data_IF_235783044130
#
_entry.id   IF_235783044130
#
_cell.length_a   1.000
_cell.length_b   1.000
_cell.length_c   1.000
_cell.angle_alpha   90.00
_cell.angle_beta   90.00
_cell.angle_gamma   90.00
#
_symmetry.space_group_name_H-M   'P 1'
#
loop_
_entity.id
_entity.type
_entity.pdbx_description
1 polymer ?
#
# COMPACT_ATOMS: atom_id res chain seq x y z
N UNK A 1 3.22 -35.93 12.25
CA UNK A 1 3.63 -34.54 13.27
C UNK A 1 3.95 -33.64 12.19
N UNK A 2 3.91 -33.06 11.28
CA UNK A 2 4.33 -31.50 10.39
C UNK A 2 4.77 -30.28 11.12
N UNK A 3 5.69 -30.36 11.24
CA UNK A 3 6.52 -28.75 11.63
C UNK A 3 5.31 -27.56 10.61
N UNK A 4 4.56 -27.24 11.42
CA UNK A 4 4.06 -26.04 10.89
C UNK A 4 5.05 -24.84 10.91
N UNK A 5 5.59 -24.36 9.29
CA UNK A 5 6.67 -23.56 8.74
C UNK A 5 6.43 -22.29 9.93
N UNK A 6 7.20 -21.97 10.65
CA UNK A 6 7.07 -20.73 11.42
C UNK A 6 7.45 -19.44 10.60
N UNK A 7 7.73 -19.56 9.39
CA UNK A 7 8.64 -18.13 9.05
C UNK A 7 7.20 -18.34 7.94
N UNK A 8 5.64 -18.38 7.91
CA UNK A 8 4.95 -18.03 6.96
C UNK A 8 4.20 -17.37 8.07
N UNK A 9 3.95 -17.45 9.23
CA UNK A 9 3.42 -16.28 10.27
C UNK A 9 3.77 -15.17 10.39
N UNK A 10 4.83 -15.28 10.16
CA UNK A 10 5.01 -13.06 10.10
C UNK A 10 5.01 -12.45 9.16
N UNK A 11 4.27 -13.43 7.76
CA UNK A 11 3.75 -12.91 6.80
C UNK A 11 2.45 -12.22 6.81
N UNK A 12 1.36 -12.71 7.80
CA UNK A 12 0.13 -12.16 8.15
C UNK A 12 0.03 -11.40 8.29
N UNK A 13 -1.28 -10.59 7.27
CA UNK A 13 -1.87 -9.09 6.94
C UNK A 13 -2.45 -8.76 7.95
N UNK A 14 -2.77 -9.74 9.49
CA UNK A 14 -3.30 -9.13 10.09
C UNK A 14 -3.12 -8.97 12.12
N UNK A 15 -1.93 -7.74 11.61
CA UNK A 15 -1.16 -7.23 12.58
C UNK A 15 -2.12 -6.31 13.42
N UNK A 16 -2.57 -7.40 14.84
CA UNK A 16 -3.73 -6.38 15.18
C UNK A 16 -3.43 -4.88 15.96
N UNK A 17 -4.12 -4.31 15.63
CA UNK A 17 -3.82 -2.99 16.16
C UNK A 17 -5.04 -2.01 16.91
N UNK A 18 -4.49 -1.66 18.16
CA UNK A 18 -5.78 -1.03 18.94
C UNK A 18 -6.37 -0.22 18.15
N UNK A 19 -8.12 -0.11 18.49
CA UNK A 19 -9.42 0.63 17.87
C UNK A 19 -8.56 1.95 18.61
N UNK A 20 -9.18 3.24 17.74
CA UNK A 20 -9.10 4.91 17.98
C UNK A 20 -9.72 4.77 19.81
N UNK A 21 -8.35 5.53 19.94
CA UNK A 21 -8.65 5.57 21.75
C UNK A 21 -9.70 6.44 22.00
N UNK A 22 -9.76 7.66 21.26
CA UNK A 22 -11.01 8.24 22.15
C UNK A 22 -12.44 7.81 21.46
N UNK A 23 -12.90 6.60 20.13
CA UNK A 23 -13.77 6.15 20.17
C UNK A 23 -14.18 5.28 21.58
N UNK A 24 -13.01 4.66 22.08
CA UNK A 24 -13.17 3.60 23.41
C UNK A 24 -13.86 4.34 24.93
N UNK A 25 -12.89 5.50 24.86
CA UNK A 25 -13.38 6.48 26.25
C UNK A 25 -14.98 6.94 25.58
N UNK A 26 -15.06 7.64 24.96
CA UNK A 26 -16.50 7.90 24.26
C UNK A 26 -17.75 6.64 24.85
N UNK A 27 -16.99 5.00 24.53
CA UNK A 27 -17.82 4.15 24.69
C UNK A 27 -17.74 3.75 26.37
N UNK A 28 -16.80 4.25 27.10
CA UNK A 28 -16.31 3.92 28.39
C UNK A 28 -15.76 2.59 28.36
N UNK A 29 -15.11 2.34 27.48
CA UNK A 29 -13.83 1.36 27.65
C UNK A 29 -11.99 2.02 27.68
N UNK A 30 -11.77 1.12 28.73
CA UNK A 30 -10.23 2.29 29.16
C UNK A 30 -9.59 0.73 28.78
N UNK A 31 -9.90 -0.69 28.57
CA UNK A 31 -8.73 -1.54 28.25
C UNK A 31 -8.35 -1.61 26.67
N UNK A 32 -7.39 -1.62 25.85
CA UNK A 32 -7.20 -1.89 24.41
C UNK A 32 -8.22 -3.00 23.96
N UNK A 33 -8.97 -2.19 22.89
CA UNK A 33 -9.55 -2.97 21.98
C UNK A 33 -8.34 -3.63 20.79
N UNK A 34 -8.21 -4.62 20.53
CA UNK A 34 -7.28 -5.19 18.92
C UNK A 34 -7.74 -6.02 18.32
N UNK A 35 -8.26 -4.83 17.23
CA UNK A 35 -9.18 -5.45 15.61
C UNK A 35 -7.81 -5.89 14.64
N UNK A 36 -8.70 -6.81 13.96
CA UNK A 36 -7.78 -7.23 12.69
C UNK A 36 -8.53 -6.42 11.45
N UNK A 37 -7.68 -5.09 11.20
CA UNK A 37 -8.88 -4.18 10.33
C UNK A 37 -8.05 -4.50 8.55
N UNK A 38 -9.00 -4.00 8.04
CA UNK A 38 -8.28 -4.10 6.59
C UNK A 38 -6.98 -2.88 6.22
N UNK A 39 -6.30 -2.77 5.30
CA UNK A 39 -5.08 -2.02 5.38
C UNK A 39 -5.17 -0.53 5.04
N UNK A 40 -6.22 -0.68 4.32
CA UNK A 40 -6.55 0.69 3.99
C UNK A 40 -7.85 1.25 5.41
N UNK A 41 -7.73 0.26 6.21
CA UNK A 41 -8.50 1.45 7.91
C UNK A 41 -7.28 1.96 8.60
N UNK A 42 -6.92 3.02 7.73
CA UNK A 42 -5.69 3.70 8.51
C UNK A 42 -5.88 4.57 9.14
N UNK A 43 -7.35 5.35 9.30
CA UNK A 43 -7.79 6.57 10.04
C UNK A 43 -8.37 6.63 10.30
N UNK A 44 -8.84 7.17 12.40
CA UNK A 44 -10.41 7.30 12.76
C UNK A 44 -10.33 8.85 12.18
N UNK A 45 -11.50 9.18 10.63
CA UNK A 45 -11.87 10.33 11.02
C UNK A 45 -12.44 11.20 11.62
N UNK A 46 -13.17 10.83 12.49
CA UNK A 46 -14.39 10.80 13.39
C UNK A 46 -13.25 11.91 14.43
N UNK A 47 -12.18 11.39 14.93
CA UNK A 47 -11.20 11.81 15.94
C UNK A 47 -9.96 12.47 15.40
N UNK A 48 -9.72 12.45 14.25
CA UNK A 48 -8.35 12.56 13.39
C UNK A 48 -7.22 11.86 13.75
N UNK A 49 -7.49 10.61 14.38
CA UNK A 49 -6.00 10.21 14.83
C UNK A 49 -5.59 8.96 13.64
N UNK A 50 -4.43 8.59 13.80
CA UNK A 50 -3.97 7.44 12.65
C UNK A 50 -4.02 6.19 13.95
N UNK A 51 -4.36 5.27 12.87
CA UNK A 51 -4.90 4.11 14.12
C UNK A 51 -3.96 2.82 13.18
N UNK A 52 -3.72 3.30 12.21
CA UNK A 52 -3.20 1.97 11.02
C UNK A 52 -1.86 1.72 11.35
N UNK A 53 -1.15 0.57 11.07
CA UNK A 53 0.42 -0.05 10.65
C UNK A 53 1.23 1.45 11.36
N UNK A 54 2.34 1.45 11.90
CA UNK A 54 2.76 0.81 12.73
C UNK A 54 2.15 0.75 14.58
N UNK A 55 0.98 1.39 14.16
CA UNK A 55 0.39 1.60 15.86
C UNK A 55 0.18 0.20 16.73
N UNK A 56 1.19 0.04 17.92
CA UNK A 56 1.02 -0.99 18.49
C UNK A 56 -0.07 -0.78 20.16
N UNK A 57 -0.10 0.13 20.47
CA UNK A 57 -0.52 0.81 21.72
C UNK A 57 -1.06 2.61 21.47
N UNK A 58 -2.11 2.71 22.42
CA UNK A 58 -3.44 3.31 22.76
C UNK A 58 -2.23 4.72 22.20
N UNK A 59 -1.00 4.57 22.81
CA UNK A 59 -0.33 5.69 23.00
C UNK A 59 0.61 5.97 21.26
N UNK A 60 0.89 5.45 20.73
CA UNK A 60 1.37 5.34 19.37
C UNK A 60 0.46 5.95 18.41
N UNK A 61 -0.99 6.33 18.44
CA UNK A 61 -2.28 6.67 17.83
C UNK A 61 -2.11 8.69 17.69
N UNK A 62 -1.24 9.22 16.62
CA UNK A 62 -1.17 10.36 16.24
C UNK A 62 -2.03 11.03 15.86
N UNK A 63 -2.48 12.44 16.43
CA UNK A 63 -3.04 13.19 15.86
C UNK A 63 -2.73 13.70 14.71
N UNK A 64 -3.95 13.60 14.06
CA UNK A 64 -3.48 14.01 12.52
C UNK A 64 -4.12 15.76 12.01
N UNK A 65 -4.54 16.23 13.40
CA UNK A 65 -5.53 18.08 13.20
C UNK A 65 -3.88 18.84 12.25
N UNK A 66 -3.30 18.84 12.26
CA UNK A 66 -2.54 19.41 11.18
C UNK A 66 -1.42 18.78 10.28
N UNK A 67 -2.19 17.55 9.77
CA UNK A 67 -2.18 16.62 8.91
C UNK A 67 -2.92 15.82 7.87
N UNK A 68 -3.42 17.19 7.18
CA UNK A 68 -4.66 16.97 6.00
C UNK A 68 -4.39 16.42 4.75
N UNK A 69 -3.33 15.95 4.50
CA UNK A 69 -2.67 15.37 3.83
C UNK A 69 -3.07 13.58 3.75
N UNK A 70 -2.71 13.41 4.96
CA UNK A 70 -2.50 12.28 5.30
C UNK A 70 -4.05 11.67 5.49
N UNK A 71 -5.01 12.57 6.13
CA UNK A 71 -6.29 12.67 6.73
C UNK A 71 -7.02 12.58 4.66
N UNK A 72 -6.04 13.11 3.77
CA UNK A 72 -6.79 13.12 1.95
C UNK A 72 -6.37 11.61 1.43
N UNK A 73 -4.70 11.18 1.89
CA UNK A 73 -4.74 10.18 1.55
C UNK A 73 -5.61 8.89 2.11
N UNK A 74 -5.95 9.01 3.49
CA UNK A 74 -6.52 8.14 3.89
C UNK A 74 -7.87 7.84 3.36
N UNK A 75 -8.56 8.65 2.95
CA UNK A 75 -9.94 8.94 2.11
C UNK A 75 -9.74 8.22 0.54
N UNK A 76 -8.56 9.00 -0.07
CA UNK A 76 -8.71 8.17 -1.28
C UNK A 76 -7.85 6.87 -1.20
N UNK A 77 -7.39 6.14 -0.04
CA UNK A 77 -6.98 4.38 0.23
C UNK A 77 -8.59 4.00 0.58
N UNK A 78 -9.46 4.28 0.96
CA UNK A 78 -10.82 3.80 1.08
C UNK A 78 -11.34 3.63 0.21
N UNK A 79 -10.97 4.62 -0.80
CA UNK A 79 -11.73 4.91 -2.23
C UNK A 79 -11.17 3.83 -3.36
N UNK A 80 -10.55 3.67 -3.14
CA UNK A 80 -9.39 2.63 -3.89
C UNK A 80 -9.58 1.42 -3.61
N UNK A 81 -9.83 1.04 -1.99
CA UNK A 81 -10.39 -0.68 -1.29
C UNK A 81 -11.75 -0.65 -1.73
N UNK A 82 -12.75 0.61 -2.51
CA UNK A 82 -14.44 -0.06 -2.94
C UNK A 82 -14.12 -0.36 -4.54
N UNK A 83 -12.99 0.52 -5.36
CA UNK A 83 -12.87 -0.03 -6.69
C UNK A 83 -11.83 -1.64 -7.02
N UNK A 84 -11.51 -1.29 -6.07
CA UNK A 84 -10.54 -2.79 -6.96
C UNK A 84 -10.63 -3.73 -5.27
N UNK A 85 -10.23 -5.30 -5.89
CA UNK A 85 -10.42 -6.36 -4.48
C UNK A 85 -9.00 -5.95 -3.63
N UNK A 86 -9.33 -5.98 -2.38
CA UNK A 86 -8.00 -6.03 -1.85
C UNK A 86 -6.49 -6.37 -1.58
N UNK A 87 -6.42 -7.73 -2.41
CA UNK A 87 -5.33 -7.93 -2.60
C UNK A 87 -4.59 -6.99 -3.92
N UNK A 88 -5.49 -6.95 -4.63
CA UNK A 88 -5.01 -5.71 -5.53
C UNK A 88 -4.50 -3.98 -4.87
N UNK A 89 -4.97 -4.17 -4.10
CA UNK A 89 -4.91 -2.93 -3.68
C UNK A 89 -3.71 -3.10 -2.31
N UNK A 90 -3.46 -4.36 -1.44
CA UNK A 90 -2.35 -4.50 -0.82
C UNK A 90 -1.20 -4.69 -2.06
N UNK A 91 -1.11 -5.33 -3.12
CA UNK A 91 -0.38 -5.07 -3.79
C UNK A 91 0.12 -4.28 -4.53
N UNK A 92 -0.79 -3.20 -5.15
CA UNK A 92 -0.08 -2.08 -5.24
C UNK A 92 0.36 -1.07 -4.27
N UNK A 93 0.06 -1.08 -2.98
CA UNK A 93 0.63 -0.67 -1.86
C UNK A 93 2.04 -1.00 -1.34
N UNK A 94 1.66 -2.11 -1.82
CA UNK A 94 3.32 -3.08 -1.58
C UNK A 94 4.04 -2.59 -2.57
N UNK A 95 3.61 -2.17 -3.98
CA UNK A 95 4.93 -2.13 -5.30
C UNK A 95 5.23 -0.58 -4.68
N UNK A 96 4.06 0.12 -3.91
CA UNK A 96 4.84 1.72 -4.28
C UNK A 96 5.46 1.84 -3.12
N UNK A 97 5.34 0.91 -1.91
CA UNK A 97 6.82 1.03 -0.72
C UNK A 97 7.87 0.63 -1.09
N UNK A 98 7.84 -0.03 -2.57
CA UNK A 98 9.14 -0.72 -3.10
C UNK A 98 9.54 0.23 -4.06
N UNK A 99 9.05 1.21 -4.72
CA UNK A 99 9.40 2.51 -5.71
C UNK A 99 9.93 3.49 -4.99
N UNK A 100 9.28 4.05 -3.39
CA UNK A 100 9.63 4.67 -2.26
C UNK A 100 10.96 4.72 -1.87
N UNK A 101 11.30 3.42 -1.35
CA UNK A 101 12.32 2.69 -1.03
C UNK A 101 13.18 2.79 -2.02
N UNK A 102 13.20 2.07 -3.31
CA UNK A 102 14.33 2.24 -4.28
C UNK A 102 14.54 3.77 -4.42
N UNK A 103 13.77 4.77 -4.04
CA UNK A 103 14.25 6.15 -4.98
C UNK A 103 14.73 6.51 -4.06
N UNK A 104 14.54 6.29 -2.25
CA UNK A 104 15.13 7.14 -1.35
C UNK A 104 16.68 6.57 -1.34
N UNK A 105 17.07 5.42 -1.74
CA UNK A 105 18.06 4.72 -1.94
C UNK A 105 19.35 5.05 -3.10
N UNK A 106 18.66 5.14 -3.96
CA UNK A 106 19.11 5.09 -5.73
C UNK A 106 19.56 7.16 -5.45
N UNK A 107 18.81 7.81 -5.50
CA UNK A 107 18.68 9.35 -5.31
C UNK A 107 19.99 9.76 -3.88
N UNK A 108 20.28 8.90 -3.62
CA UNK A 108 20.92 9.03 -2.19
C UNK A 108 20.20 10.53 -0.93
N UNK A 109 19.33 10.26 -1.04
CA UNK A 109 17.68 11.08 0.32
C UNK A 109 18.74 10.20 1.38
N UNK A 110 19.26 10.43 2.45
CA UNK A 110 20.00 10.09 3.43
C UNK A 110 19.53 8.80 3.78
N UNK A 111 20.36 8.12 4.04
CA UNK A 111 20.31 5.86 4.01
C UNK A 111 18.71 6.31 5.29
N UNK A 112 17.25 6.02 5.11
CA UNK A 112 15.93 5.90 5.21
C UNK A 112 15.91 4.53 5.83
N UNK A 113 16.74 3.83 5.98
CA UNK A 113 16.81 2.53 6.50
C UNK A 113 16.24 2.62 8.10
N UNK A 114 14.63 2.40 7.65
CA UNK A 114 14.06 1.89 8.66
C UNK A 114 12.36 2.20 8.59
N UNK A 115 12.30 2.03 7.80
CA UNK A 115 10.58 1.29 7.55
C UNK A 115 10.35 0.27 8.58
N UNK A 116 9.45 0.59 9.86
CA UNK A 116 8.92 -0.25 10.83
C UNK A 116 8.96 0.39 12.06
N UNK A 117 9.96 1.39 12.62
CA UNK A 117 9.58 1.42 14.23
C UNK A 117 8.65 2.80 14.13
N UNK A 118 8.47 3.52 13.55
CA UNK A 118 7.86 4.64 13.70
C UNK A 118 6.95 5.37 13.32
N UNK A 119 5.85 5.29 13.92
CA UNK A 119 4.30 6.05 13.51
C UNK A 119 4.74 7.43 12.52
N UNK A 120 5.50 8.01 13.13
CA UNK A 120 5.64 9.12 12.32
C UNK A 120 6.23 9.33 11.05
N UNK A 121 7.33 8.17 10.82
CA UNK A 121 8.00 8.07 9.74
C UNK A 121 6.73 7.57 8.50
N UNK A 122 6.04 6.71 9.44
CA UNK A 122 4.49 6.58 7.90
C UNK A 122 4.06 7.33 7.94
N UNK A 123 3.93 8.24 8.67
CA UNK A 123 2.72 9.42 8.53
C UNK A 123 3.36 10.28 7.49
N UNK A 124 4.40 10.45 7.51
CA UNK A 124 5.25 11.52 6.23
C UNK A 124 5.47 10.81 5.11
N UNK A 125 4.82 9.49 4.80
CA UNK A 125 5.73 8.83 3.60
C UNK A 125 4.04 8.54 3.07
N UNK A 126 2.69 8.48 4.17
CA UNK A 126 1.47 7.52 3.84
C UNK A 126 0.58 8.08 2.36
N UNK A 127 1.13 9.39 2.11
CA UNK A 127 0.34 10.17 1.41
C UNK A 127 0.97 9.95 -0.29
N UNK A 128 2.58 10.22 -0.08
CA UNK A 128 3.23 9.60 -1.58
C UNK A 128 2.66 8.24 -1.51
N UNK A 129 2.64 6.98 -0.89
CA UNK A 129 2.14 5.44 -1.28
C UNK A 129 0.69 5.88 -1.38
N UNK A 130 -0.06 6.18 -1.06
CA UNK A 130 -1.16 6.32 -1.74
C UNK A 130 -1.24 6.54 -2.99
N UNK A 131 -1.21 8.01 -3.53
CA UNK A 131 -0.72 8.42 -4.72
C UNK A 131 -0.02 7.12 -5.72
N UNK A 132 1.09 6.69 -5.54
CA UNK A 132 1.25 5.45 -6.16
C UNK A 132 0.95 4.91 -6.55
N UNK A 133 0.12 4.05 -5.50
CA UNK A 133 -0.63 2.75 -5.64
C UNK A 133 -1.91 3.29 -6.34
N UNK A 134 -2.30 4.42 -6.14
CA UNK A 134 -3.85 5.05 -7.06
C UNK A 134 -2.84 4.57 -8.50
N UNK A 135 -1.96 5.13 -9.02
CA UNK A 135 -1.49 5.56 -10.30
C UNK A 135 -1.01 3.81 -10.81
N UNK A 136 -0.54 3.22 -10.05
CA UNK A 136 -0.51 1.66 -10.64
C UNK A 136 -1.82 0.68 -10.59
N UNK A 137 -2.87 1.32 -10.08
CA UNK A 137 -4.18 0.46 -10.18
C UNK A 137 -4.48 1.32 -11.52
N UNK A 138 -4.63 2.56 -12.04
CA UNK A 138 -5.20 3.36 -12.69
C UNK A 138 -4.32 2.17 -13.81
N UNK A 139 -2.83 2.28 -14.30
CA UNK A 139 -2.20 1.56 -15.58
C UNK A 139 -2.38 0.61 -15.34
N UNK A 140 -2.74 -0.41 -14.30
CA UNK A 140 -2.88 -2.09 -14.55
C UNK A 140 -4.73 -1.77 -14.95
N UNK A 141 -5.45 -1.02 -15.22
CA UNK A 141 -6.60 -1.35 -16.43
C UNK A 141 -6.56 -0.86 -17.63
N UNK A 142 -5.47 -0.02 -18.14
CA UNK A 142 -4.75 0.00 -19.61
C UNK A 142 -4.63 -0.85 -20.18
N UNK A 143 -5.32 -1.06 -21.39
CA UNK A 143 -4.48 -1.93 -22.87
C UNK A 143 -3.10 -1.83 -22.69
N UNK A 144 -2.67 -3.14 -22.80
CA UNK A 144 -1.04 -2.88 -23.57
C UNK A 144 -0.61 -2.89 -24.25
N UNK A 145 -0.49 -1.69 -24.90
CA UNK A 145 0.07 -0.58 -25.96
C UNK A 145 1.24 0.12 -25.25
N UNK A 146 2.09 0.19 -26.14
CA UNK A 146 3.34 0.88 -26.10
C UNK A 146 4.88 0.80 -25.17
N UNK A 147 5.77 0.02 -25.04
CA UNK A 147 6.50 -0.59 -23.91
C UNK A 147 7.89 0.26 -23.31
N UNK A 148 8.32 1.38 -23.92
CA UNK A 148 8.80 2.50 -23.06
C UNK A 148 8.02 3.76 -23.03
N UNK A 149 7.46 4.39 -23.64
CA UNK A 149 7.20 5.32 -24.04
C UNK A 149 5.58 5.52 -22.59
N UNK A 150 6.09 4.33 -21.89
CA UNK A 150 4.99 3.53 -20.94
C UNK A 150 5.69 4.13 -19.48
N UNK A 151 6.95 4.10 -19.15
CA UNK A 151 7.49 3.54 -18.23
C UNK A 151 7.68 5.44 -17.66
N UNK A 152 8.58 6.27 -18.68
CA UNK A 152 8.75 7.60 -18.46
C UNK A 152 7.00 7.96 -18.69
N UNK A 153 6.33 7.78 -18.88
CA UNK A 153 4.72 8.74 -18.88
C UNK A 153 3.89 8.12 -17.61
N UNK A 154 4.76 6.36 -16.85
CA UNK A 154 4.32 6.51 -15.79
C UNK A 154 5.08 7.24 -14.65
N UNK A 155 6.14 7.59 -14.80
CA UNK A 155 6.99 8.34 -14.10
C UNK A 155 6.74 9.58 -13.71
N UNK A 156 6.09 10.14 -15.03
CA UNK A 156 5.70 11.71 -15.12
C UNK A 156 4.56 12.61 -14.43
N UNK A 157 3.49 10.94 -14.59
CA UNK A 157 2.17 10.85 -13.86
C UNK A 157 2.30 10.72 -12.22
N UNK A 158 3.29 9.93 -11.46
CA UNK A 158 3.40 9.71 -10.49
C UNK A 158 3.94 11.19 -9.96
N UNK A 159 4.98 11.57 -10.90
CA UNK A 159 5.76 13.04 -9.97
C UNK A 159 5.04 13.90 -10.07
N UNK A 160 3.74 14.50 -11.44
CA UNK A 160 3.16 15.01 -10.76
C UNK A 160 1.98 14.38 -9.91
N UNK A 161 1.64 13.13 -8.99
CA UNK A 161 0.35 13.40 -8.04
C UNK A 161 1.20 13.39 -6.97
N UNK A 162 2.70 12.66 -6.38
CA UNK A 162 3.66 13.03 -5.84
C UNK A 162 3.95 14.48 -5.23
N UNK A 163 4.05 15.78 -5.94
CA UNK A 163 4.99 16.27 -6.14
C UNK A 163 6.47 16.31 -5.99
N UNK A 164 6.77 15.29 -6.35
CA UNK A 164 8.11 14.76 -6.58
C UNK A 164 8.83 14.53 -8.23
N UNK A 165 10.06 14.81 -7.70
CA UNK A 165 10.97 15.00 -9.23
C UNK A 165 11.90 13.16 -9.42
N UNK A 166 11.13 12.36 -9.54
CA UNK A 166 11.52 11.14 -9.53
C UNK A 166 12.54 11.01 -10.86
N UNK A 167 13.80 10.28 -10.60
CA UNK A 167 14.23 10.51 -12.15
C UNK A 167 14.80 8.69 -12.80
N UNK A 168 15.16 8.15 -12.20
CA UNK A 168 15.46 7.06 -12.01
C UNK A 168 14.03 6.16 -12.14
N UNK A 169 13.80 5.54 -13.61
CA UNK A 169 12.76 4.55 -14.39
C UNK A 169 13.11 3.13 -13.77
N UNK A 170 13.67 2.71 -13.26
CA UNK A 170 14.39 1.34 -12.89
C UNK A 170 13.03 1.01 -12.33
N UNK A 171 12.28 0.74 -11.24
CA UNK A 171 11.50 0.40 -10.38
C UNK A 171 10.27 0.23 -11.27
N UNK A 172 9.94 1.18 -12.19
CA UNK A 172 8.74 1.47 -12.63
C UNK A 172 8.80 -0.03 -13.53
N UNK A 173 9.99 -0.18 -14.52
CA UNK A 173 10.60 -0.65 -15.73
C UNK A 173 10.25 -2.34 -15.42
N UNK A 174 10.68 -2.82 -13.71
CA UNK A 174 11.00 -4.01 -13.18
C UNK A 174 9.40 -4.47 -12.95
N UNK A 175 8.88 -3.40 -12.44
CA UNK A 175 7.16 -3.78 -12.14
C UNK A 175 6.94 -4.12 -13.29
N UNK A 176 7.22 -3.11 -14.05
CA UNK A 176 6.03 -3.34 -15.65
C UNK A 176 6.14 -4.82 -16.69
N UNK A 177 7.84 -5.14 -16.19
CA UNK A 177 7.96 -6.55 -16.48
C UNK A 177 7.43 -7.37 -15.44
N UNK A 178 7.31 -7.73 -14.42
CA UNK A 178 6.63 -8.39 -13.23
C UNK A 178 4.71 -8.50 -13.67
N UNK A 179 4.15 -7.52 -13.83
CA UNK A 179 2.99 -7.56 -14.56
C UNK A 179 2.75 -8.01 -15.79
N UNK A 180 3.69 -7.69 -16.82
CA UNK A 180 3.16 -8.84 -18.45
C UNK A 180 3.57 -10.41 -17.78
N UNK A 181 4.68 -11.02 -17.02
CA UNK A 181 5.06 -11.82 -17.04
C UNK A 181 3.46 -12.41 -16.21
N UNK A 182 3.18 -11.84 -15.14
CA UNK A 182 1.47 -12.32 -14.55
C UNK A 182 1.02 -12.53 -15.69
N UNK A 183 0.08 -11.70 -16.40
CA UNK A 183 -0.45 -11.72 -17.10
C UNK A 183 -0.28 -12.71 -18.04
N UNK A 184 0.83 -13.03 -18.74
CA UNK A 184 1.04 -14.08 -19.76
C UNK A 184 0.77 -15.65 -18.53
N UNK A 185 0.88 -15.87 -17.64
CA UNK A 185 0.62 -17.26 -16.77
C UNK A 185 -0.50 -17.06 -16.83
N UNK A 186 -1.77 -16.00 -16.62
CA UNK A 186 -3.02 -16.14 -16.28
C UNK A 186 -3.86 -16.47 -17.71
N UNK A 187 -3.17 -15.83 -18.79
CA UNK A 187 -3.27 -16.54 -19.87
C UNK A 187 -3.34 -17.86 -20.32
N UNK A 188 -2.33 -18.19 -20.04
CA UNK A 188 -1.46 -19.50 -19.98
C UNK A 188 -2.65 -20.45 -19.95
N UNK A 189 -3.36 -19.94 -18.03
CA UNK A 189 -4.02 -20.87 -17.63
C UNK A 189 -5.03 -21.05 -18.14
N UNK A 190 -6.07 -19.79 -18.64
CA UNK A 190 -7.38 -19.29 -18.69
C UNK A 190 -7.17 -20.50 -20.12
N UNK A 191 -6.23 -20.82 -21.33
CA UNK A 191 -6.41 -21.14 -22.07
C UNK A 191 -6.42 -23.00 -21.82
N UNK A 192 -5.73 -23.53 -21.31
CA UNK A 192 -5.65 -24.58 -20.62
C UNK A 192 -6.74 -25.08 -20.11
N UNK A 193 -7.74 -24.49 -19.21
CA UNK A 193 -9.10 -24.77 -18.46
C UNK A 193 -10.25 -24.61 -19.96
N UNK A 194 -9.77 -24.10 -20.94
CA UNK A 194 -10.55 -23.49 -21.95
C UNK A 194 -10.62 -25.19 -22.78
N UNK A 195 -9.29 -25.77 -23.54
CA UNK A 195 -9.15 -26.98 -24.05
C UNK A 195 -9.18 -28.04 -22.44
N UNK A 196 -9.67 -28.23 -21.75
CA UNK A 196 -10.38 -29.18 -20.58
C UNK A 196 -11.47 -29.28 -20.80
N UNK A 197 -12.58 -28.10 -20.92
CA UNK A 197 -13.45 -27.98 -21.01
C UNK A 197 -13.99 -28.74 -22.33
N UNK A 198 -13.87 -28.61 -23.47
CA UNK A 198 -13.72 -29.08 -24.93
C UNK A 198 -13.49 -30.41 -25.33
N UNK A 199 -12.83 -31.32 -24.48
CA UNK A 199 -12.87 -32.94 -23.96
C UNK A 199 -13.64 -33.44 -22.88
#
# INVERSE_FOLDING_TARGET
MSAVNERSLANQPSARSPMCRLCMARRGITDPVLCVVPQHITVCHRHRLWIGIPVRSLGDQRDLQNKPEVLAAAKRHAWLARRHSDVEVESAVRDARHFHRYWANAEKRAAITAFIDGVDVQLAVYPELVAIAATLLSQSTQPAECRRAESIELLRRINAQTDQTHTDTTPIEQWLHRQRLAALHVGRAAKRMAEWRSN
#
